data_IF_315505534685
#
_entry.id   IF_315505534685
#
_cell.length_a   1.000
_cell.length_b   1.000
_cell.length_c   1.000
_cell.angle_alpha   90.00
_cell.angle_beta   90.00
_cell.angle_gamma   90.00
#
_symmetry.space_group_name_H-M   'P 1'
#
loop_
_entity.id
_entity.type
_entity.pdbx_description
1 polymer ?
#
# COMPACT_ATOMS: atom_id res chain seq x y z
N UNK A 1 4.73 -1.83 22.20
CA UNK A 1 3.45 -1.83 21.28
C UNK A 1 3.83 -1.50 19.97
N UNK A 2 3.76 -2.68 18.78
CA UNK A 2 4.44 -3.00 17.64
C UNK A 2 3.39 -2.54 16.93
N UNK A 3 3.22 -0.81 16.19
CA UNK A 3 1.93 -1.13 15.52
C UNK A 3 1.70 -1.26 14.28
N UNK A 4 0.86 -2.38 13.59
CA UNK A 4 0.85 -2.65 12.26
C UNK A 4 0.99 -1.06 11.07
N UNK A 5 1.56 -1.07 10.03
CA UNK A 5 1.65 0.24 9.40
C UNK A 5 0.97 -0.28 8.09
N UNK A 6 0.32 1.03 7.90
CA UNK A 6 -0.99 0.45 7.15
C UNK A 6 -0.77 1.64 5.67
N UNK A 7 -0.80 1.38 4.69
CA UNK A 7 -0.14 1.96 3.62
C UNK A 7 -0.93 1.97 2.34
N UNK A 8 -2.00 3.21 2.13
CA UNK A 8 -3.28 3.09 1.08
C UNK A 8 -2.73 3.75 0.27
N UNK A 9 -2.95 2.91 -1.39
CA UNK A 9 -2.68 3.18 -3.17
C UNK A 9 -3.34 4.17 -3.48
N UNK A 10 -2.94 5.30 -3.72
CA UNK A 10 -3.63 6.30 -4.66
C UNK A 10 -3.69 5.90 -6.24
N UNK A 11 -2.13 5.48 -6.43
CA UNK A 11 -2.29 5.21 -7.91
C UNK A 11 -1.04 4.32 -7.99
N UNK A 12 -1.37 3.72 -9.25
CA UNK A 12 -0.42 2.81 -9.73
C UNK A 12 0.46 3.32 -10.69
N UNK A 13 1.83 3.75 -10.84
CA UNK A 13 2.21 4.55 -12.61
C UNK A 13 3.75 3.82 -12.90
N UNK A 14 4.25 3.29 -14.06
CA UNK A 14 5.61 2.70 -14.14
C UNK A 14 6.66 4.14 -14.03
N UNK A 15 7.51 3.52 -13.81
CA UNK A 15 9.24 4.36 -14.11
C UNK A 15 9.84 4.39 -15.16
N UNK A 16 10.75 4.66 -15.65
CA UNK A 16 11.60 4.80 -16.93
C UNK A 16 11.45 3.59 -17.28
N UNK A 17 11.43 2.72 -16.85
CA UNK A 17 12.44 1.43 -17.22
C UNK A 17 11.07 1.01 -17.27
N UNK A 18 9.81 1.06 -16.72
CA UNK A 18 8.78 0.15 -17.21
C UNK A 18 7.98 -0.48 -15.88
N UNK A 19 9.00 -0.38 -14.72
CA UNK A 19 8.34 -0.71 -13.70
C UNK A 19 7.28 -0.62 -12.72
N UNK A 20 6.16 -0.99 -12.70
CA UNK A 20 5.43 -0.65 -11.58
C UNK A 20 5.32 0.00 -10.31
N UNK A 21 5.22 1.27 -10.04
CA UNK A 21 5.52 1.91 -8.64
C UNK A 21 4.16 2.20 -8.35
N UNK A 22 4.08 1.97 -6.40
CA UNK A 22 3.21 2.29 -6.20
C UNK A 22 2.72 3.48 -5.11
N UNK A 23 1.91 4.36 -5.93
CA UNK A 23 2.04 6.14 -5.20
C UNK A 23 0.67 5.58 -4.15
N UNK A 24 1.47 5.70 -3.08
CA UNK A 24 0.41 6.54 -1.80
C UNK A 24 1.16 7.34 -0.67
N UNK A 25 0.12 6.99 0.59
CA UNK A 25 0.99 7.13 1.50
C UNK A 25 0.53 6.37 2.98
N UNK A 26 1.28 6.41 4.07
CA UNK A 26 1.24 5.95 5.24
C UNK A 26 0.09 6.57 6.22
N UNK A 27 -0.81 5.49 6.32
CA UNK A 27 -1.96 6.14 7.31
C UNK A 27 -2.11 6.18 8.46
N UNK A 28 -0.92 4.58 8.87
CA UNK A 28 -1.35 4.86 10.23
C UNK A 28 -0.09 3.51 10.66
N UNK A 29 0.21 3.36 12.12
CA UNK A 29 1.49 2.81 12.36
C UNK A 29 2.63 3.27 12.67
N UNK A 30 2.99 4.32 12.14
CA UNK A 30 4.59 5.21 12.48
C UNK A 30 4.86 5.31 10.71
N UNK A 31 6.25 4.64 10.72
CA UNK A 31 6.97 4.55 9.60
C UNK A 31 7.07 3.18 9.08
N UNK A 32 6.96 3.22 7.65
CA UNK A 32 7.24 1.97 6.73
C UNK A 32 8.66 1.97 6.32
N UNK A 33 9.48 1.00 5.98
CA UNK A 33 10.78 0.82 6.06
C UNK A 33 11.32 0.12 5.09
N UNK A 34 12.08 0.30 4.33
CA UNK A 34 12.59 -0.09 3.05
C UNK A 34 13.18 -1.94 3.85
N UNK A 35 12.63 -2.72 3.34
CA UNK A 35 12.63 -4.15 3.74
C UNK A 35 11.57 -4.91 4.47
N UNK A 36 10.42 -3.71 4.96
CA UNK A 36 9.05 -4.07 5.59
C UNK A 36 8.38 -5.42 4.30
N UNK A 37 7.47 -6.03 5.09
CA UNK A 37 6.77 -7.38 4.53
C UNK A 37 5.44 -6.99 4.78
N UNK A 38 4.52 -6.67 3.60
CA UNK A 38 3.30 -6.96 3.55
C UNK A 38 2.60 -8.37 4.17
N UNK A 39 1.83 -8.88 4.94
CA UNK A 39 1.35 -9.87 5.23
C UNK A 39 -0.35 -9.93 4.83
N UNK A 40 -1.15 -8.76 4.98
CA UNK A 40 -2.29 -8.86 4.77
C UNK A 40 -2.65 -7.50 4.03
N UNK A 41 -3.41 -8.27 2.73
CA UNK A 41 -3.92 -7.11 1.67
C UNK A 41 -5.54 -7.05 2.17
N UNK A 42 -5.77 -5.84 1.74
CA UNK A 42 -7.28 -5.23 1.59
C UNK A 42 -7.52 -5.27 0.92
N UNK A 43 -8.49 -5.84 -0.17
CA UNK A 43 -9.13 -5.90 -1.77
C UNK A 43 -10.39 -5.57 -1.34
N UNK A 44 -10.99 -4.43 -0.97
CA UNK A 44 -12.22 -3.69 -1.00
C UNK A 44 -12.10 -2.56 -2.02
N UNK A 45 -12.54 -3.20 -3.60
CA UNK A 45 -12.55 -2.33 -4.75
C UNK A 45 -14.05 -1.60 -4.29
N UNK A 46 -14.05 -0.12 -4.21
CA UNK A 46 -15.23 0.20 -3.49
C UNK A 46 -15.83 0.11 -4.97
N UNK A 47 -17.04 0.12 -4.92
CA UNK A 47 -17.82 0.37 -6.42
C UNK A 47 -18.43 1.66 -6.08
N UNK A 48 -18.52 2.15 -7.57
CA UNK A 48 -19.33 3.93 -7.96
C UNK A 48 -20.52 3.83 -7.11
N UNK A 49 -21.42 3.30 -6.83
CA UNK A 49 -22.58 2.72 -5.93
C UNK A 49 -22.17 2.85 -4.23
N UNK A 50 -21.21 2.89 -3.82
CA UNK A 50 -21.20 2.51 -2.48
C UNK A 50 -20.04 3.91 -1.89
N UNK A 51 -20.15 4.48 -3.01
CA UNK A 51 -19.55 6.14 -3.11
C UNK A 51 -20.34 7.16 -3.11
N UNK A 52 -21.67 6.85 -3.82
CA UNK A 52 -22.92 7.57 -4.52
C UNK A 52 -23.40 7.45 -3.25
N UNK A 53 -23.53 6.64 -2.60
CA UNK A 53 -24.45 6.30 -1.05
C UNK A 53 -24.55 6.02 -0.08
N UNK A 54 -22.94 6.42 0.54
CA UNK A 54 -22.25 7.43 1.65
C UNK A 54 -22.30 5.81 2.45
N UNK A 55 -22.03 4.29 1.91
CA UNK A 55 -22.05 3.19 2.55
C UNK A 55 -20.32 3.54 3.80
N UNK A 56 -20.64 2.92 5.17
CA UNK A 56 -19.48 3.18 5.62
C UNK A 56 -17.84 1.83 4.95
N UNK A 57 -16.72 2.20 5.25
CA UNK A 57 -16.30 1.03 4.88
C UNK A 57 -16.84 -0.23 5.00
N UNK A 58 -16.79 -1.46 5.00
CA UNK A 58 -17.44 -2.48 5.39
C UNK A 58 -16.14 -3.22 5.93
N UNK A 59 -16.17 -4.36 7.41
CA UNK A 59 -15.21 -4.59 8.01
C UNK A 59 -14.59 -5.46 6.71
N UNK A 60 -13.24 -5.85 7.17
CA UNK A 60 -12.29 -6.48 6.21
C UNK A 60 -13.21 -7.99 5.66
N UNK A 61 -13.98 -8.46 4.55
CA UNK A 61 -14.55 -9.30 4.31
C UNK A 61 -13.52 -10.28 3.42
N UNK A 62 -12.64 -9.72 2.33
CA UNK A 62 -11.86 -10.24 1.45
C UNK A 62 -10.51 -9.59 2.01
N UNK A 63 -10.00 -10.68 2.82
CA UNK A 63 -8.07 -10.33 2.91
C UNK A 63 -7.75 -11.59 2.65
N UNK A 64 -6.82 -11.02 2.03
CA UNK A 64 -5.76 -11.86 1.16
C UNK A 64 -4.44 -11.66 2.09
N UNK A 65 -4.17 -12.98 2.83
CA UNK A 65 -2.56 -12.77 2.92
C UNK A 65 -1.57 -13.41 2.28
N UNK A 66 -0.96 -12.32 1.95
CA UNK A 66 0.56 -12.53 0.90
C UNK A 66 1.78 -11.91 1.27
N UNK A 67 2.88 -12.32 0.73
CA UNK A 67 3.80 -11.63 1.12
C UNK A 67 4.79 -10.78 0.04
N UNK A 68 4.50 -9.56 0.65
CA UNK A 68 4.99 -8.07 -0.44
C UNK A 68 5.69 -7.52 -0.10
N UNK A 69 7.04 -7.60 0.06
CA UNK A 69 8.26 -6.64 0.21
C UNK A 69 8.13 -5.48 -0.26
N UNK A 70 8.73 -4.58 0.82
CA UNK A 70 9.12 -3.31 -0.11
C UNK A 70 10.56 -3.34 -0.10
N UNK A 71 10.64 -3.17 -1.35
CA UNK A 71 12.22 -3.32 -2.32
C UNK A 71 13.02 -1.76 -2.25
N UNK A 72 12.03 -0.70 -2.23
CA UNK A 72 12.36 0.73 -2.51
C UNK A 72 11.51 1.77 -1.94
N UNK A 73 12.14 2.45 -1.63
CA UNK A 73 10.91 3.76 -1.43
C UNK A 73 11.49 5.28 -1.78
N UNK A 74 10.70 5.71 -2.47
CA UNK A 74 11.09 7.12 -3.25
C UNK A 74 9.91 8.11 -2.84
N UNK A 75 10.34 9.43 -2.52
CA UNK A 75 9.65 10.86 -2.04
C UNK A 75 10.58 11.84 -3.22
N UNK A 76 9.43 12.21 -3.80
CA UNK A 76 9.68 13.27 -4.56
C UNK A 76 11.26 13.47 -5.48
N UNK A 77 11.25 11.94 -6.10
CA UNK A 77 12.23 11.40 -6.93
C UNK A 77 13.39 11.55 -5.87
N UNK A 78 13.57 11.16 -4.89
CA UNK A 78 14.80 10.34 -3.93
C UNK A 78 14.22 9.40 -3.38
N UNK A 79 15.57 8.37 -3.31
CA UNK A 79 15.17 7.32 -2.48
C UNK A 79 15.22 7.43 -1.13
N UNK A 80 14.69 6.67 0.02
CA UNK A 80 14.50 7.46 1.13
C UNK A 80 14.33 5.92 1.52
N UNK A 81 15.55 5.90 3.37
CA UNK A 81 14.98 4.27 3.87
C UNK A 81 13.79 3.99 4.52
N UNK A 82 12.87 5.04 4.73
CA UNK A 82 11.55 5.23 5.30
C UNK A 82 11.25 6.44 4.45
N UNK A 83 9.57 5.71 5.26
CA UNK A 83 8.42 6.80 4.83
C UNK A 83 7.48 6.63 5.84
N UNK A 84 7.31 8.14 6.08
CA UNK A 84 6.13 8.35 7.61
C UNK A 84 5.34 8.87 7.68
N UNK A 85 4.55 8.61 8.41
CA UNK A 85 2.92 8.71 8.63
C UNK A 85 2.57 10.14 7.87
N UNK A 86 1.66 9.94 6.80
CA UNK A 86 0.93 11.15 6.17
C UNK A 86 2.16 11.23 4.95
N UNK A 87 3.06 10.77 4.58
CA UNK A 87 4.03 11.48 4.06
C UNK A 87 3.86 10.57 2.20
N UNK A 88 3.38 11.43 0.90
CA UNK A 88 3.06 10.59 0.31
C UNK A 88 4.47 9.90 -0.29
N UNK A 89 4.70 8.91 -1.25
CA UNK A 89 5.91 8.21 -1.35
C UNK A 89 5.78 6.93 -2.69
N UNK A 90 6.29 6.66 -3.19
CA UNK A 90 6.36 5.65 -4.27
C UNK A 90 7.02 4.61 -3.97
N UNK A 91 6.35 2.92 -3.87
CA UNK A 91 7.00 2.29 -3.46
C UNK A 91 7.21 1.48 -4.32
N UNK A 92 8.35 0.22 -4.67
CA UNK A 92 9.11 -0.43 -5.41
C UNK A 92 8.40 -1.85 -4.62
N UNK A 93 7.49 -2.67 -5.18
CA UNK A 93 7.07 -3.84 -3.97
C UNK A 93 7.65 -4.93 -5.01
N UNK A 94 8.16 -6.34 -4.45
CA UNK A 94 8.45 -7.64 -5.13
C UNK A 94 7.54 -8.29 -4.17
N UNK A 95 6.84 -9.60 -4.53
CA UNK A 95 6.39 -10.63 -3.88
C UNK A 95 5.49 -11.27 -4.43
N UNK A 96 5.11 -12.26 -3.33
CA UNK A 96 3.90 -12.65 -4.53
C UNK A 96 2.64 -11.94 -4.52
N UNK A 97 1.69 -12.13 -6.08
CA UNK A 97 0.71 -11.64 -6.02
C UNK A 97 1.08 -10.06 -5.72
N UNK A 98 1.95 -9.52 -5.91
CA UNK A 98 2.31 -8.07 -6.59
C UNK A 98 1.06 -7.67 -7.58
N UNK A 99 0.96 -8.17 -8.25
CA UNK A 99 0.41 -8.01 -10.18
C UNK A 99 -1.08 -7.71 -9.59
N UNK A 100 -1.52 -8.24 -8.25
CA UNK A 100 -3.15 -8.47 -8.18
C UNK A 100 -3.24 -7.09 -7.31
N UNK A 101 -2.42 -5.85 -6.55
CA UNK A 101 -2.29 -4.59 -6.25
C UNK A 101 -2.81 -4.15 -6.69
N UNK A 102 -4.26 -3.20 -6.66
CA UNK A 102 -4.97 -2.55 -6.91
C UNK A 102 -4.67 -1.29 -6.82
N UNK A 103 -5.37 -0.06 -7.88
CA UNK A 103 -5.67 1.24 -7.24
C UNK A 103 -6.47 1.33 -6.03
N UNK A 104 -6.35 1.98 -4.86
CA UNK A 104 -7.11 2.01 -3.98
C UNK A 104 -7.02 0.88 -2.54
N UNK A 105 -6.30 0.19 -2.97
CA UNK A 105 -5.87 -1.16 -2.18
C UNK A 105 -5.34 -0.62 -0.53
N UNK A 106 -5.26 -1.26 0.11
CA UNK A 106 -4.70 -0.85 1.47
C UNK A 106 -3.99 -1.84 1.72
N UNK A 107 -2.15 -1.89 1.93
CA UNK A 107 -1.70 -3.00 2.37
C UNK A 107 -1.16 -2.75 4.07
N UNK A 108 -1.30 -3.76 4.64
CA UNK A 108 -0.94 -3.91 5.72
C UNK A 108 0.38 -4.68 6.38
N UNK A 109 1.38 -4.32 7.61
CA UNK A 109 2.28 -5.02 7.63
C UNK A 109 1.94 -6.14 8.74
N UNK A 110 2.78 -7.64 8.92
CA UNK A 110 2.03 -8.10 9.96
C UNK A 110 3.35 -7.85 10.80
N UNK A 111 2.98 -7.92 11.82
CA UNK A 111 4.11 -8.01 13.27
C UNK A 111 4.29 -9.50 13.26
#
# INVERSE_FOLDING_TARGET
MTSTVEFFIEAIARDHAGRPVHVGFVVTGGSLSVGDVFISLYEVPRTLEDAQQGRARAAPVNVRATSIRVEAIDVRRKQVPSLTEGTIGALYLTGQDVDAIGVRTYLSTSN
#
